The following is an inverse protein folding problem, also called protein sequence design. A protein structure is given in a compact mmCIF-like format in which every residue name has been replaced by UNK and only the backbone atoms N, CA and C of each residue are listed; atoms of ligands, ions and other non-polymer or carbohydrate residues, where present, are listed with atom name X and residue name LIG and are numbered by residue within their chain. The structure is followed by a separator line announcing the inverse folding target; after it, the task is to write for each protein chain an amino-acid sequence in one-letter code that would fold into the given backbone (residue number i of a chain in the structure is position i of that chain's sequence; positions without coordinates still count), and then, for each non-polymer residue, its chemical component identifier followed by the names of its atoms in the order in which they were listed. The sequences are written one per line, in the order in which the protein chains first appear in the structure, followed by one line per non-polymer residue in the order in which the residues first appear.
data_IF_036319963956
#
_entry.id   IF_036319963956
#
_cell.length_a   1.000
_cell.length_b   1.000
_cell.length_c   1.000
_cell.angle_alpha   90.00
_cell.angle_beta   90.00
_cell.angle_gamma   90.00
#
_symmetry.space_group_name_H-M   'P 1'
#
loop_
_entity.id
_entity.type
_entity.pdbx_description
1 polymer ?
#
# COMPACT_ATOMS: atom_id res chain seq x y z
N UNK A 1 -13.67 -32.87 -14.62
CA UNK A 1 -14.06 -31.66 -13.82
C UNK A 1 -13.37 -30.47 -13.96
N UNK A 2 -14.43 -29.72 -14.75
CA UNK A 2 -13.59 -27.89 -14.10
C UNK A 2 -13.95 -27.57 -12.69
N UNK A 3 -13.02 -26.28 -12.56
CA UNK A 3 -13.06 -25.64 -11.08
C UNK A 3 -14.49 -25.80 -10.14
N UNK A 4 -15.33 -24.80 -11.39
CA UNK A 4 -16.71 -24.32 -10.84
C UNK A 4 -17.67 -26.24 -10.85
N UNK A 5 -17.64 -26.96 -12.30
CA UNK A 5 -18.33 -27.99 -11.35
C UNK A 5 -17.81 -28.82 -9.85
N UNK A 6 -16.09 -28.62 -9.56
CA UNK A 6 -15.86 -29.94 -9.03
C UNK A 6 -16.22 -28.90 -7.00
N UNK A 7 -16.47 -27.51 -7.34
CA UNK A 7 -17.17 -26.78 -6.31
C UNK A 7 -18.84 -27.16 -6.52
N UNK A 8 -19.32 -27.35 -7.74
CA UNK A 8 -20.89 -27.40 -7.51
C UNK A 8 -20.79 -28.86 -6.21
N UNK A 9 -19.88 -30.13 -6.99
CA UNK A 9 -20.37 -31.13 -5.91
C UNK A 9 -20.01 -31.39 -5.14
N UNK A 10 -18.66 -30.33 -4.45
CA UNK A 10 -18.78 -30.02 -2.65
C UNK A 10 -19.58 -29.65 -2.09
N UNK A 11 -20.51 -28.58 -3.09
CA UNK A 11 -21.54 -28.18 -2.12
C UNK A 11 -22.70 -28.74 -2.31
N UNK A 12 -22.84 -29.77 -2.82
CA UNK A 12 -24.02 -31.13 -2.96
C UNK A 12 -24.13 -32.13 -1.67
N UNK A 13 -22.42 -32.40 -1.75
CA UNK A 13 -21.89 -32.64 -0.44
C UNK A 13 -22.55 -32.03 0.93
N UNK A 14 -22.15 -30.80 0.94
CA UNK A 14 -22.32 -30.41 2.21
C UNK A 14 -23.79 -30.27 2.37
N UNK A 15 -24.50 -29.87 1.49
CA UNK A 15 -25.97 -29.94 1.75
C UNK A 15 -26.68 -31.29 2.31
N UNK A 16 -26.09 -32.09 1.40
CA UNK A 16 -26.14 -33.72 2.01
C UNK A 16 -26.26 -33.75 3.78
N UNK A 17 -25.02 -33.02 4.09
CA UNK A 17 -24.61 -33.34 5.03
C UNK A 17 -25.07 -32.41 6.48
N UNK A 18 -25.64 -31.46 5.58
CA UNK A 18 -26.19 -30.18 6.69
C UNK A 18 -27.62 -30.84 6.99
N UNK A 19 -28.27 -31.76 5.77
CA UNK A 19 -29.90 -31.72 5.84
C UNK A 19 -29.65 -33.61 6.85
N UNK A 20 -28.59 -33.89 7.53
CA UNK A 20 -28.30 -35.21 8.22
C UNK A 20 -27.99 -34.37 9.79
N UNK A 21 -27.72 -33.06 9.73
CA UNK A 21 -26.41 -32.79 10.96
C UNK A 21 -27.38 -31.25 10.83
N UNK A 22 -28.76 -31.35 11.14
CA UNK A 22 -29.57 -30.05 11.03
C UNK A 22 -28.97 -29.12 12.22
N UNK A 23 -28.47 -27.74 11.75
CA UNK A 23 -28.36 -26.85 12.85
C UNK A 23 -29.58 -26.41 14.00
N UNK A 24 -29.70 -26.27 15.38
CA UNK A 24 -30.49 -25.95 16.20
C UNK A 24 -31.54 -24.22 15.39
N UNK A 25 -32.06 -24.13 15.24
CA UNK A 25 -32.86 -22.81 14.96
C UNK A 25 -32.98 -21.63 15.79
N UNK A 26 -32.61 -22.13 17.66
CA UNK A 26 -32.60 -20.96 18.10
C UNK A 26 -30.90 -20.86 18.21
N UNK A 27 -29.74 -21.15 17.76
CA UNK A 27 -28.40 -20.83 18.47
C UNK A 27 -28.41 -19.83 17.43
N UNK A 28 -27.74 -18.32 17.86
CA UNK A 28 -27.55 -16.96 17.16
C UNK A 28 -26.57 -17.10 15.74
N UNK A 29 -26.76 -16.32 15.05
CA UNK A 29 -26.15 -15.59 13.90
C UNK A 29 -24.96 -16.65 13.44
N UNK A 30 -24.01 -15.70 14.91
CA UNK A 30 -22.52 -16.34 14.58
C UNK A 30 -22.42 -17.39 14.88
N UNK A 31 -22.89 -18.51 15.75
CA UNK A 31 -22.49 -19.89 15.94
C UNK A 31 -23.32 -20.36 14.61
N UNK A 32 -24.32 -20.07 13.74
CA UNK A 32 -24.73 -20.81 12.85
C UNK A 32 -23.90 -20.43 12.04
N UNK A 33 -22.48 -19.73 11.47
CA UNK A 33 -21.70 -19.26 10.67
C UNK A 33 -20.39 -19.56 11.25
N UNK A 34 -20.37 -19.94 12.18
CA UNK A 34 -19.08 -20.51 12.93
C UNK A 34 -19.28 -22.34 12.89
N UNK A 35 -20.36 -22.96 12.83
CA UNK A 35 -20.87 -24.29 12.33
C UNK A 35 -21.10 -25.34 11.16
N UNK A 36 -21.02 -23.90 10.16
CA UNK A 36 -21.07 -24.50 8.99
C UNK A 36 -19.74 -25.11 8.31
N UNK A 37 -19.93 -26.41 7.98
CA UNK A 37 -18.81 -27.36 7.75
C UNK A 37 -18.21 -26.30 6.31
N UNK A 38 -17.02 -26.28 6.47
CA UNK A 38 -15.73 -26.17 5.43
C UNK A 38 -16.19 -26.87 3.66
N UNK A 39 -15.98 -26.07 2.78
CA UNK A 39 -16.16 -27.22 1.42
C UNK A 39 -15.14 -28.22 1.54
N UNK A 40 -13.99 -28.03 2.56
CA UNK A 40 -12.65 -28.88 2.03
C UNK A 40 -12.72 -29.95 3.05
N UNK A 41 -13.69 -30.26 4.26
CA UNK A 41 -14.14 -31.25 4.95
C UNK A 41 -14.82 -32.32 3.68
N UNK A 42 -15.43 -32.06 2.44
CA UNK A 42 -16.19 -32.98 2.18
C UNK A 42 -15.22 -32.86 0.23
N UNK A 43 -13.80 -33.01 0.72
CA UNK A 43 -12.96 -33.53 -0.43
C UNK A 43 -12.61 -34.84 -0.33
N UNK A 44 -12.79 -35.86 -0.74
CA UNK A 44 -12.51 -37.24 -0.63
C UNK A 44 -11.26 -37.93 -1.54
N UNK A 45 -10.69 -38.88 -0.82
CA UNK A 45 -9.75 -39.74 -1.68
C UNK A 45 -9.95 -39.66 -2.73
N UNK A 46 -9.21 -39.41 -3.73
CA UNK A 46 -9.47 -39.90 -5.27
C UNK A 46 -10.33 -38.77 -6.37
N UNK A 47 -10.57 -37.35 -5.25
CA UNK A 47 -11.05 -36.34 -5.95
C UNK A 47 -10.45 -35.55 -6.71
N UNK A 48 -8.82 -36.02 -6.82
CA UNK A 48 -7.50 -35.48 -7.59
C UNK A 48 -7.94 -36.42 -9.19
N UNK A 49 -8.43 -37.06 -9.48
CA UNK A 49 -8.58 -38.22 -10.60
C UNK A 49 -9.77 -37.15 -11.30
N UNK A 50 -10.54 -36.84 -10.17
CA UNK A 50 -11.89 -35.97 -11.33
C UNK A 50 -11.43 -34.64 -11.51
N UNK A 51 -10.87 -33.68 -10.61
CA UNK A 51 -10.61 -32.61 -10.56
C UNK A 51 -9.73 -32.40 -11.79
N UNK A 52 -9.88 -31.23 -13.11
CA UNK A 52 -8.58 -31.03 -13.59
C UNK A 52 -8.45 -29.23 -13.14
N UNK A 53 -7.56 -29.28 -12.59
CA UNK A 53 -6.97 -27.81 -12.39
C UNK A 53 -7.31 -26.95 -13.10
N UNK A 54 -7.72 -25.33 -12.88
CA UNK A 54 -7.16 -24.54 -14.46
C UNK A 54 -5.60 -24.17 -14.13
N UNK A 55 -5.66 -24.05 -15.89
CA UNK A 55 -4.20 -23.79 -16.59
C UNK A 55 -3.43 -22.79 -15.48
N UNK A 56 -2.00 -23.05 -14.91
CA UNK A 56 -1.42 -22.02 -14.08
C UNK A 56 -0.84 -20.78 -15.10
N UNK A 57 -1.96 -19.32 -14.52
CA UNK A 57 -1.98 -18.30 -14.94
C UNK A 57 -0.60 -17.56 -15.72
N UNK A 58 0.56 -18.41 -14.44
CA UNK A 58 2.13 -18.29 -14.67
C UNK A 58 2.63 -18.61 -15.47
N UNK A 59 2.15 -19.35 -16.54
CA UNK A 59 2.64 -20.29 -17.50
C UNK A 59 2.53 -18.91 -19.01
N UNK A 60 1.34 -18.19 -19.03
CA UNK A 60 1.20 -17.20 -19.79
C UNK A 60 1.65 -15.84 -19.67
N UNK A 61 2.45 -15.39 -18.79
CA UNK A 61 3.10 -14.93 -18.68
C UNK A 61 4.41 -14.76 -18.87
N UNK A 62 5.09 -13.41 -19.78
CA UNK A 62 6.32 -13.39 -20.33
C UNK A 62 7.21 -13.25 -19.03
N UNK A 63 8.71 -14.06 -18.97
CA UNK A 63 9.90 -13.63 -17.97
C UNK A 63 10.53 -12.24 -17.96
N UNK A 64 9.89 -11.48 -16.86
CA UNK A 64 10.74 -10.25 -17.30
C UNK A 64 12.09 -10.08 -17.30
N UNK A 65 12.79 -9.67 -18.27
CA UNK A 65 13.97 -9.56 -18.51
C UNK A 65 14.82 -9.14 -17.38
N UNK A 66 15.71 -9.35 -16.56
CA UNK A 66 16.35 -8.33 -15.58
C UNK A 66 16.63 -7.23 -15.91
N UNK A 67 16.06 -5.64 -15.61
CA UNK A 67 16.88 -4.60 -15.86
C UNK A 67 18.27 -4.38 -14.93
N UNK A 68 19.16 -4.03 -15.78
CA UNK A 68 20.27 -3.51 -15.15
C UNK A 68 20.08 -2.62 -14.06
N UNK A 69 21.06 -2.69 -13.10
CA UNK A 69 20.37 -1.57 -12.33
C UNK A 69 21.73 -0.10 -12.48
N UNK A 70 21.01 0.63 -13.27
CA UNK A 70 22.08 2.23 -13.13
C UNK A 70 22.35 2.50 -11.97
N UNK A 71 23.86 2.35 -11.36
CA UNK A 71 24.53 2.96 -10.29
C UNK A 71 23.95 4.60 -10.67
N UNK A 72 23.55 5.29 -9.32
CA UNK A 72 23.57 7.10 -9.08
C UNK A 72 24.69 7.39 -8.11
N UNK A 73 25.17 8.15 -8.74
CA UNK A 73 26.48 9.08 -8.63
C UNK A 73 25.90 9.89 -6.92
N UNK A 74 26.64 10.08 -5.97
CA UNK A 74 26.48 11.17 -4.76
C UNK A 74 26.26 12.57 -5.43
N UNK A 75 26.99 13.18 -6.55
CA UNK A 75 26.24 14.21 -7.32
C UNK A 75 24.84 14.12 -7.30
N UNK A 76 24.56 13.35 -7.99
CA UNK A 76 22.85 12.87 -8.78
C UNK A 76 22.05 12.99 -7.84
N UNK A 77 22.31 12.28 -6.50
CA UNK A 77 21.51 12.21 -5.26
C UNK A 77 21.52 13.39 -4.62
N UNK A 78 22.31 14.34 -4.22
CA UNK A 78 22.53 15.77 -3.86
C UNK A 78 21.78 16.36 -4.95
N UNK A 79 21.59 16.64 -5.97
CA UNK A 79 21.08 17.34 -6.94
C UNK A 79 18.97 17.15 -6.51
N UNK A 80 18.99 15.99 -6.05
CA UNK A 80 17.72 15.39 -6.12
C UNK A 80 17.37 15.94 -4.39
N UNK A 81 18.33 15.93 -3.56
CA UNK A 81 18.15 16.58 -2.25
C UNK A 81 17.74 17.84 -2.20
N UNK A 82 18.67 18.51 -3.23
CA UNK A 82 18.59 20.50 -3.05
C UNK A 82 17.48 20.77 -3.72
N UNK A 83 16.53 19.74 -4.16
CA UNK A 83 15.28 20.04 -4.99
C UNK A 83 14.26 19.49 -3.86
N UNK A 84 14.21 18.76 -3.59
CA UNK A 84 13.50 18.38 -1.96
C UNK A 84 13.76 19.47 -1.50
N UNK A 85 14.89 19.91 -0.64
CA UNK A 85 14.60 20.91 0.09
C UNK A 85 13.68 21.93 0.00
N UNK A 86 14.37 22.78 -1.43
CA UNK A 86 13.67 23.72 -2.31
C UNK A 86 12.02 23.87 -2.18
N UNK A 87 11.63 22.72 -2.50
CA UNK A 87 10.34 22.54 -2.56
C UNK A 87 9.62 22.39 -0.70
N UNK A 88 10.57 22.06 0.15
CA UNK A 88 9.89 22.19 1.45
C UNK A 88 10.27 23.68 1.93
N UNK A 89 11.24 24.28 1.67
CA UNK A 89 11.66 25.81 1.84
C UNK A 89 10.54 26.48 1.38
N UNK A 90 9.63 26.29 0.42
CA UNK A 90 8.68 26.51 -0.49
C UNK A 90 7.51 26.94 0.48
N UNK A 91 6.93 25.88 0.93
CA UNK A 91 5.78 25.49 1.62
C UNK A 91 5.75 26.39 2.93
N UNK A 92 7.24 26.38 3.31
CA UNK A 92 7.31 27.63 4.60
C UNK A 92 6.83 28.78 4.20
N UNK A 93 7.37 29.54 3.07
CA UNK A 93 7.29 30.69 2.47
C UNK A 93 6.24 30.67 1.92
N UNK A 94 5.21 30.36 2.05
CA UNK A 94 3.65 30.53 1.76
C UNK A 94 2.58 31.22 2.75
N UNK A 95 3.11 31.04 3.62
CA UNK A 95 2.37 32.13 5.25
C UNK A 95 3.07 33.32 5.03
N UNK A 96 2.73 34.36 3.87
CA UNK A 96 2.32 35.64 4.49
C UNK A 96 1.37 35.96 5.26
N UNK A 97 1.59 36.78 6.67
CA UNK A 97 0.53 36.88 7.77
C UNK A 97 -0.57 37.78 6.93
N UNK A 98 -1.86 37.44 6.42
CA UNK A 98 -3.33 37.74 6.15
C UNK A 98 -3.69 37.75 7.44
N UNK A 99 -3.86 39.70 8.18
CA UNK A 99 -4.78 39.67 9.27
C UNK A 99 -5.97 39.38 9.11
N UNK A 100 -6.66 39.18 8.08
CA UNK A 100 -7.95 38.51 7.19
C UNK A 100 -8.40 37.41 7.56
N UNK A 101 -7.27 36.72 7.65
CA UNK A 101 -7.55 35.39 8.29
C UNK A 101 -7.39 34.63 9.64
N UNK A 102 -6.93 35.54 10.49
CA UNK A 102 -7.44 35.55 12.26
C UNK A 102 -9.33 35.41 12.60
N UNK A 103 -9.51 35.72 11.91
CA UNK A 103 -11.19 35.69 12.10
C UNK A 103 -11.86 34.43 11.37
N UNK A 104 -10.93 33.70 10.53
CA UNK A 104 -11.21 32.19 9.75
C UNK A 104 -11.69 31.05 10.46
N UNK A 105 -12.75 31.38 11.66
CA UNK A 105 -12.64 29.84 12.01
C UNK A 105 -13.92 28.39 11.71
N UNK A 106 -13.44 27.11 11.29
CA UNK A 106 -14.14 26.20 11.26
C UNK A 106 -16.12 26.31 12.08
N UNK A 107 -15.91 26.77 13.30
CA UNK A 107 -16.83 27.23 14.08
C UNK A 107 -17.35 28.53 14.28
N UNK A 108 -16.89 29.25 13.06
CA UNK A 108 -17.75 30.33 12.76
C UNK A 108 -19.25 30.03 12.98
N UNK A 109 -19.68 31.52 13.30
CA UNK A 109 -21.50 31.30 13.15
C UNK A 109 -21.93 31.56 11.99
N UNK A 110 -20.90 32.39 11.10
CA UNK A 110 -21.02 33.17 9.43
C UNK A 110 -21.18 31.78 8.59
N UNK A 111 -21.76 31.25 7.73
CA UNK A 111 -21.71 30.32 6.88
C UNK A 111 -20.41 30.37 5.95
N UNK A 112 -20.22 31.52 5.26
CA UNK A 112 -19.00 32.06 4.63
C UNK A 112 -17.74 31.75 5.43
N UNK A 113 -17.69 32.57 6.48
CA UNK A 113 -16.22 31.97 7.31
C UNK A 113 -16.16 30.83 7.80
N UNK A 114 -17.14 30.21 8.17
CA UNK A 114 -16.89 28.37 8.55
C UNK A 114 -16.71 28.03 7.57
N UNK A 115 -16.93 28.05 5.86
CA UNK A 115 -16.52 27.44 4.76
C UNK A 115 -15.17 27.74 4.20
N UNK A 116 -14.98 28.93 4.48
CA UNK A 116 -13.33 29.23 4.12
C UNK A 116 -12.33 29.08 5.43
N UNK A 117 -12.51 28.88 6.42
CA UNK A 117 -11.80 28.27 7.55
C UNK A 117 -11.56 26.70 7.17
N UNK A 118 -13.04 25.66 6.78
CA UNK A 118 -12.60 24.34 6.67
C UNK A 118 -11.56 24.95 5.17
N UNK A 119 -11.57 25.09 4.27
CA UNK A 119 -10.90 25.02 3.36
C UNK A 119 -9.59 25.48 3.56
N UNK A 120 -9.24 26.01 4.67
CA UNK A 120 -7.98 26.94 4.81
C UNK A 120 -7.66 25.48 5.81
N UNK A 121 -7.95 25.35 6.99
CA UNK A 121 -7.30 24.01 7.56
C UNK A 121 -6.91 22.76 6.91
N UNK A 122 -7.76 22.09 6.23
CA UNK A 122 -7.93 21.53 5.17
C UNK A 122 -6.97 21.34 4.09
N UNK A 123 -5.89 23.27 3.66
CA UNK A 123 -5.00 23.10 2.96
C UNK A 123 -3.73 22.96 4.04
N UNK A 124 -3.81 23.42 5.16
CA UNK A 124 -3.01 23.30 6.36
C UNK A 124 -2.70 21.88 6.47
N UNK A 125 -3.55 21.30 6.57
CA UNK A 125 -3.41 19.51 7.49
C UNK A 125 -2.53 18.77 6.18
N UNK A 126 -2.75 19.23 4.61
CA UNK A 126 -2.30 18.62 3.01
C UNK A 126 -0.94 19.12 3.35
N UNK A 127 -0.92 20.59 3.13
CA UNK A 127 0.64 21.19 3.32
C UNK A 127 1.72 20.36 4.92
N UNK A 128 1.02 20.66 5.54
CA UNK A 128 2.12 19.61 7.63
C UNK A 128 2.11 18.10 6.49
N UNK A 129 1.38 17.43 6.13
CA UNK A 129 1.42 16.12 6.04
C UNK A 129 2.82 16.29 4.25
N UNK A 130 2.33 16.85 3.65
CA UNK A 130 3.25 17.10 2.70
C UNK A 130 4.74 17.65 2.91
N UNK A 131 4.82 18.31 3.75
CA UNK A 131 5.81 18.83 4.78
C UNK A 131 6.87 17.34 5.66
N UNK A 132 5.98 16.56 6.17
CA UNK A 132 6.70 15.58 6.95
C UNK A 132 7.07 14.83 5.74
N UNK A 133 6.36 14.28 4.61
CA UNK A 133 7.01 13.24 3.17
C UNK A 133 8.02 14.21 2.61
N UNK A 134 8.23 15.31 2.64
CA UNK A 134 9.39 15.88 1.83
C UNK A 134 11.49 15.82 3.37
N UNK A 135 10.40 15.64 4.49
CA UNK A 135 11.67 15.57 5.54
C UNK A 135 12.19 14.49 5.60
N UNK A 136 11.20 13.33 5.46
CA UNK A 136 11.37 11.83 5.36
C UNK A 136 12.36 11.40 4.12
N UNK A 137 11.80 12.10 3.11
CA UNK A 137 12.41 11.60 2.08
C UNK A 137 13.95 12.46 1.89
N UNK A 138 14.26 13.45 2.93
CA UNK A 138 15.34 14.15 2.92
C UNK A 138 16.42 13.00 3.79
N UNK A 139 15.69 12.94 4.68
CA UNK A 139 16.60 11.62 5.27
C UNK A 139 17.12 10.50 4.47
N UNK A 140 16.47 9.62 3.77
CA UNK A 140 16.33 8.79 3.15
C UNK A 140 17.68 9.16 1.91
N UNK A 141 16.99 9.89 1.51
CA UNK A 141 18.20 10.61 0.26
C UNK A 141 19.84 10.86 1.15
N UNK A 142 19.56 11.39 1.93
CA UNK A 142 21.08 12.30 3.04
C UNK A 142 21.45 10.22 3.52
N UNK A 143 20.69 9.87 3.46
CA UNK A 143 21.40 7.85 3.99
C UNK A 143 22.17 7.40 2.44
N UNK A 144 21.07 7.61 1.59
CA UNK A 144 21.64 7.59 0.00
C UNK A 144 23.35 8.11 -0.75
N UNK A 145 23.03 9.63 0.00
CA UNK A 145 24.76 10.08 -0.60
C UNK A 145 25.78 9.52 0.46
N UNK A 146 25.62 9.38 1.88
CA UNK A 146 26.58 8.72 2.83
C UNK A 146 26.92 7.20 1.58
N UNK A 147 26.22 6.58 1.27
CA UNK A 147 26.31 5.20 1.05
C UNK A 147 27.29 5.10 -0.49
N UNK A 148 26.89 6.51 -1.09
CA UNK A 148 27.19 6.66 -2.67
C UNK A 148 28.75 7.08 -2.01
N UNK A 149 28.75 7.93 -1.19
CA UNK A 149 30.42 8.51 -1.32
C UNK A 149 31.15 7.88 -0.20
N UNK A 150 30.61 6.68 0.33
CA UNK A 150 31.68 5.55 1.13
C UNK A 150 31.77 4.72 -0.16
N UNK A 151 31.45 4.72 -1.27
CA UNK A 151 31.33 3.71 -2.56
C UNK A 151 32.88 4.34 -3.53
N UNK A 152 31.92 5.70 -3.52
CA UNK A 152 32.95 6.55 -5.02
C UNK A 152 34.49 6.38 -3.69
N UNK A 153 34.40 7.10 -2.92
CA UNK A 153 35.88 7.03 -2.08
C UNK A 153 36.70 5.49 -2.12
N UNK A 154 35.95 4.42 -1.84
CA UNK A 154 36.69 3.08 -2.07
C UNK A 154 37.08 2.93 -3.58
N UNK A 155 36.18 3.60 -4.62
CA UNK A 155 36.54 3.26 -6.01
C UNK A 155 38.04 4.32 -6.73
N UNK A 156 37.98 5.19 -5.88
CA UNK A 156 39.30 5.88 -5.63
C UNK A 156 40.56 6.10 -5.47
N UNK A 157 40.53 5.19 -3.76
CA UNK A 157 41.59 4.78 -2.94
C UNK A 157 41.65 3.32 -4.15
N UNK A 158 40.85 2.73 -4.42
CA UNK A 158 41.49 1.34 -5.59
C UNK A 158 42.12 2.00 -6.89
N UNK A 159 41.48 3.17 -7.23
CA UNK A 159 42.58 3.68 -8.60
C UNK A 159 43.64 3.82 -8.44
N UNK A 160 44.01 4.77 -7.64
CA UNK A 160 45.40 5.57 -6.97
C UNK A 160 46.22 4.31 -6.56
N UNK A 161 45.76 3.22 -6.59
CA UNK A 161 47.06 1.70 -5.95
C UNK A 161 47.27 1.36 -7.55
N UNK A 162 46.69 1.34 -8.50
CA UNK A 162 47.56 0.90 -9.92
C UNK A 162 48.08 1.49 -10.64
#
# INVERSE_FOLDING_TARGET
MTGDEYIALLEERRAAYEAAHPIDPRAPEWARRVIRPLLEWFVEEGDEEIFTPPPDPSASRPARAPRPRAYRTAASLREERDRARAQLDALNTSSGYDPAVVNLSPSSRSRAARAAGRRRFASLDRDITRARQLIERLDVLDAKIRRAEAREKRADDADSRT
#
